data_IF_984726251426
#
_entry.id   IF_984726251426
#
_cell.length_a   1.000
_cell.length_b   1.000
_cell.length_c   1.000
_cell.angle_alpha   90.00
_cell.angle_beta   90.00
_cell.angle_gamma   90.00
#
_symmetry.space_group_name_H-M   'P 1'
#
loop_
_entity.id
_entity.type
_entity.pdbx_description
1 polymer ?
#
# COMPACT_ATOMS: atom_id res chain seq x y z
N UNK A 1 -10.23 4.72 -14.18
CA UNK A 1 -10.59 5.21 -12.72
C UNK A 1 -11.85 6.45 -12.95
N UNK A 2 -12.72 5.36 -12.65
CA UNK A 2 -13.76 5.84 -12.52
C UNK A 2 -14.43 5.14 -11.33
N UNK A 3 -14.34 5.85 -9.98
CA UNK A 3 -14.64 4.84 -8.91
C UNK A 3 -14.96 6.35 -7.93
N UNK A 4 -16.06 6.98 -7.76
CA UNK A 4 -16.96 7.81 -7.36
C UNK A 4 -17.77 7.82 -7.87
N UNK A 5 -18.74 7.14 -7.35
CA UNK A 5 -20.16 6.67 -7.26
C UNK A 5 -20.67 8.32 -6.94
N UNK A 6 -21.77 8.87 -7.51
CA UNK A 6 -22.59 9.48 -7.60
C UNK A 6 -23.49 9.42 -6.12
N UNK A 7 -23.37 9.64 -4.86
CA UNK A 7 -23.77 9.21 -3.76
C UNK A 7 -25.44 10.22 -3.68
N UNK A 8 -26.08 9.04 -3.90
CA UNK A 8 -27.60 9.98 -3.81
C UNK A 8 -28.20 9.85 -2.76
N UNK A 9 -28.41 10.98 -2.45
CA UNK A 9 -29.07 11.95 -1.02
C UNK A 9 -29.99 11.48 -1.29
N UNK A 10 -30.62 10.21 -0.67
CA UNK A 10 -31.95 10.02 -0.46
C UNK A 10 -32.67 10.63 -0.03
N UNK A 11 -34.06 11.55 -0.21
CA UNK A 11 -35.01 12.71 -0.16
C UNK A 11 -34.02 13.91 -0.64
N UNK A 12 -35.26 14.37 -1.11
CA UNK A 12 -35.26 15.78 -1.73
C UNK A 12 -33.77 16.86 -2.37
N UNK A 13 -33.61 15.93 -3.88
CA UNK A 13 -32.51 16.43 -4.80
C UNK A 13 -31.72 17.84 -4.54
N UNK A 14 -30.53 17.26 -3.90
CA UNK A 14 -28.91 17.62 -4.29
C UNK A 14 -28.38 16.51 -4.37
N UNK A 15 -27.72 16.32 -5.68
CA UNK A 15 -26.57 15.35 -6.34
C UNK A 15 -25.51 15.95 -5.21
N UNK A 16 -24.78 15.41 -4.33
CA UNK A 16 -23.89 15.50 -3.50
C UNK A 16 -22.89 15.00 -4.07
N UNK A 17 -21.66 15.35 -4.64
CA UNK A 17 -20.05 15.32 -5.05
C UNK A 17 -19.28 15.13 -3.61
N UNK A 18 -18.59 14.62 -3.24
CA UNK A 18 -17.38 14.13 -2.07
C UNK A 18 -16.44 14.86 -2.40
N UNK A 19 -15.94 15.01 -3.74
CA UNK A 19 -14.78 16.16 -4.29
C UNK A 19 -15.01 17.94 -4.10
N UNK A 20 -16.29 17.98 -3.07
CA UNK A 20 -16.75 19.57 -3.18
C UNK A 20 -16.30 20.00 -1.94
N UNK A 21 -15.98 18.65 -0.87
CA UNK A 21 -15.45 18.73 0.27
C UNK A 21 -13.83 19.16 0.52
N UNK A 22 -13.65 19.64 1.45
CA UNK A 22 -12.05 20.04 1.58
C UNK A 22 -11.53 18.74 2.06
N UNK A 23 -9.97 18.02 1.85
CA UNK A 23 -9.62 16.86 2.17
C UNK A 23 -9.48 17.04 4.02
N UNK A 24 -9.40 16.14 4.17
CA UNK A 24 -8.51 15.81 6.05
C UNK A 24 -7.43 15.15 5.63
N UNK A 25 -6.61 16.07 6.20
CA UNK A 25 -5.30 16.02 5.79
C UNK A 25 -4.36 14.84 6.59
N UNK A 26 -3.76 13.90 6.26
CA UNK A 26 -2.82 13.08 7.16
C UNK A 26 -1.82 12.74 6.59
N UNK A 27 -0.23 13.06 7.76
CA UNK A 27 0.80 12.82 7.30
C UNK A 27 1.86 12.13 8.30
N UNK A 28 2.16 11.18 7.66
CA UNK A 28 3.11 10.26 8.19
C UNK A 28 4.40 10.16 7.90
N UNK A 29 5.55 10.55 8.58
CA UNK A 29 7.15 10.73 8.76
C UNK A 29 7.51 9.99 9.47
N UNK A 30 8.22 9.40 8.81
CA UNK A 30 9.31 7.94 9.14
C UNK A 30 10.42 8.22 8.71
N UNK A 31 11.82 8.41 9.91
CA UNK A 31 13.08 9.08 9.69
C UNK A 31 13.94 8.09 10.51
N UNK A 32 14.66 7.21 10.61
CA UNK A 32 15.36 6.22 10.86
C UNK A 32 16.26 5.56 10.58
N UNK A 33 17.72 5.51 10.98
CA UNK A 33 18.83 4.82 11.11
C UNK A 33 19.66 4.40 11.86
N UNK A 34 20.68 3.68 12.38
CA UNK A 34 20.86 2.68 11.52
C UNK A 34 20.02 1.68 11.37
N UNK A 35 19.85 0.80 10.27
CA UNK A 35 18.68 -0.08 10.13
C UNK A 35 19.14 -1.59 10.43
N UNK A 36 18.91 -2.63 10.85
CA UNK A 36 19.34 -4.26 10.67
C UNK A 36 18.38 -4.74 10.01
N UNK A 37 18.56 -5.50 9.48
CA UNK A 37 16.82 -6.08 8.19
C UNK A 37 17.72 -7.40 8.88
N UNK A 38 16.50 -8.43 8.87
CA UNK A 38 16.73 -9.67 8.43
C UNK A 38 15.77 -10.40 7.62
N UNK A 39 16.17 -10.82 6.18
CA UNK A 39 15.07 -10.94 5.53
C UNK A 39 15.24 -12.10 5.03
N UNK A 40 13.60 -13.24 5.30
CA UNK A 40 13.40 -14.24 4.98
C UNK A 40 13.48 -14.05 3.52
N UNK A 41 13.60 -15.51 3.04
CA UNK A 41 13.26 -15.66 1.43
C UNK A 41 11.83 -15.69 0.89
N UNK A 42 11.06 -15.80 2.15
CA UNK A 42 9.61 -16.32 2.00
C UNK A 42 9.59 -14.87 1.63
N UNK A 43 9.76 -13.31 2.37
CA UNK A 43 9.69 -12.08 2.11
C UNK A 43 10.05 -11.52 0.78
N UNK A 44 11.37 -11.41 0.52
CA UNK A 44 11.59 -11.48 -1.10
C UNK A 44 10.52 -11.89 -1.79
N UNK A 45 10.02 -12.98 -1.88
CA UNK A 45 8.92 -13.51 -2.55
C UNK A 45 8.10 -12.62 -3.01
N UNK A 46 7.15 -12.34 -1.16
CA UNK A 46 6.11 -11.13 -1.52
C UNK A 46 6.34 -9.95 -1.91
N UNK A 47 7.37 -9.71 -1.51
CA UNK A 47 7.56 -8.19 -2.34
C UNK A 47 7.64 -8.58 -4.18
N UNK A 48 7.37 -9.77 -4.33
CA UNK A 48 7.38 -9.67 -5.76
C UNK A 48 5.83 -8.99 -6.15
N UNK A 49 4.78 -9.42 -5.19
CA UNK A 49 3.30 -9.29 -5.02
C UNK A 49 3.15 -8.34 -5.23
N UNK A 50 3.84 -7.65 -4.49
CA UNK A 50 4.35 -5.95 -3.61
C UNK A 50 4.16 -4.66 -4.96
N UNK A 51 5.50 -5.54 -5.88
CA UNK A 51 5.94 -4.36 -7.11
C UNK A 51 4.67 -4.82 -8.03
N UNK A 52 3.90 -5.76 -8.17
CA UNK A 52 3.17 -6.05 -9.19
C UNK A 52 1.65 -5.47 -8.97
N UNK A 53 1.37 -5.23 -7.54
CA UNK A 53 0.43 -4.15 -7.46
C UNK A 53 0.02 -3.27 -6.99
N UNK A 54 1.80 -2.48 -6.76
CA UNK A 54 1.60 -1.09 -6.67
C UNK A 54 2.23 -0.98 -7.72
N UNK A 55 2.89 -1.08 -8.91
CA UNK A 55 3.19 -0.54 -9.93
C UNK A 55 2.86 -1.43 -11.30
N UNK A 56 2.11 -2.36 -11.42
CA UNK A 56 1.40 -3.15 -12.33
C UNK A 56 0.77 -1.82 -12.91
N UNK A 57 0.45 -2.30 -14.37
CA UNK A 57 -0.31 -1.34 -15.29
C UNK A 57 -1.76 -1.96 -14.95
N UNK A 58 -2.28 -3.13 -14.28
CA UNK A 58 -3.75 -3.23 -14.56
C UNK A 58 -3.76 -3.55 -12.56
N UNK A 59 -3.79 -2.97 -11.61
CA UNK A 59 -4.27 -2.55 -10.13
C UNK A 59 -5.77 -3.33 -10.00
N UNK A 60 -5.26 -4.69 -10.05
CA UNK A 60 -6.68 -5.28 -9.60
C UNK A 60 -5.94 -5.95 -8.44
N UNK A 61 -7.09 -4.95 -7.38
CA UNK A 61 -6.49 -5.86 -5.55
C UNK A 61 -6.66 -7.32 -5.81
N UNK A 62 -5.28 -7.67 -5.22
CA UNK A 62 -5.19 -8.95 -4.13
C UNK A 62 -4.55 -8.98 -2.94
N UNK A 63 -5.80 -9.45 -2.29
CA UNK A 63 -5.49 -9.61 -0.82
C UNK A 63 -4.24 -10.80 -0.96
N UNK A 64 -3.75 -10.53 0.63
CA UNK A 64 -2.38 -11.06 0.22
C UNK A 64 -3.08 -12.11 1.38
N UNK A 65 -4.46 -12.93 1.97
CA UNK A 65 -5.08 -13.29 2.91
C UNK A 65 -6.00 -14.39 1.78
N UNK A 66 -6.54 -14.47 0.59
CA UNK A 66 -7.25 -14.87 0.05
C UNK A 66 -6.70 -16.22 -0.61
N UNK A 67 -7.39 -17.60 -0.39
CA UNK A 67 -6.87 -18.71 -0.70
C UNK A 67 -8.07 -18.64 -1.70
N UNK A 68 -7.88 -19.81 -2.63
CA UNK A 68 -8.96 -19.61 -3.96
C UNK A 68 -9.94 -20.24 -4.10
N UNK A 69 -10.86 -19.85 -3.04
CA UNK A 69 -12.50 -20.10 -2.76
C UNK A 69 -13.03 -18.63 -3.72
N UNK A 70 -12.75 -17.62 -3.77
CA UNK A 70 -13.73 -16.48 -3.92
C UNK A 70 -13.52 -16.80 -5.92
N UNK A 71 -12.38 -17.36 -6.35
CA UNK A 71 -12.89 -17.12 -7.83
C UNK A 71 -14.23 -17.96 -8.70
N UNK A 72 -14.62 -18.98 -7.92
CA UNK A 72 -15.82 -19.13 -8.16
C UNK A 72 -17.59 -18.27 -7.95
N UNK A 73 -17.33 -17.16 -6.83
CA UNK A 73 -18.15 -16.60 -7.03
C UNK A 73 -17.97 -15.06 -7.35
N UNK A 74 -18.77 -15.18 -8.86
CA UNK A 74 -18.98 -13.77 -9.38
C UNK A 74 -19.51 -12.61 -8.13
N UNK A 75 -18.48 -11.75 -8.19
CA UNK A 75 -18.22 -10.92 -7.55
C UNK A 75 -18.61 -9.54 -8.06
N UNK A 76 -19.88 -9.09 -8.36
CA UNK A 76 -20.67 -8.04 -8.89
C UNK A 76 -20.28 -6.88 -7.88
N UNK A 77 -19.62 -6.13 -8.47
CA UNK A 77 -19.21 -4.92 -7.47
C UNK A 77 -20.24 -4.19 -7.37
N UNK A 78 -20.73 -4.18 -5.81
CA UNK A 78 -21.65 -3.52 -5.47
C UNK A 78 -21.62 -3.65 -3.87
N UNK A 79 -20.58 -4.20 -3.30
CA UNK A 79 -20.61 -4.51 -1.54
C UNK A 79 -19.74 -3.01 -1.02
N UNK A 80 -19.85 -1.97 -1.56
CA UNK A 80 -18.92 -1.14 -0.95
C UNK A 80 -19.55 -0.57 0.92
N UNK A 81 -18.60 -0.93 1.83
CA UNK A 81 -19.21 -1.36 3.19
C UNK A 81 -19.58 0.25 3.79
N UNK A 82 -19.74 0.99 2.81
CA UNK A 82 -20.12 2.14 2.95
C UNK A 82 -21.61 2.72 3.30
N UNK A 83 -22.26 1.59 1.80
CA UNK A 83 -23.58 1.70 2.01
C UNK A 83 -24.61 0.87 3.48
N UNK A 84 -23.81 0.19 4.07
CA UNK A 84 -24.44 -0.55 5.17
C UNK A 84 -24.69 0.47 6.12
N UNK A 85 -23.77 1.22 6.33
CA UNK A 85 -24.13 2.08 7.62
C UNK A 85 -24.51 3.05 7.98
N UNK A 86 -25.05 3.57 6.46
CA UNK A 86 -26.31 4.59 6.40
C UNK A 86 -27.78 4.10 6.15
N UNK A 87 -28.02 4.16 6.81
CA UNK A 87 -29.55 3.53 7.86
C UNK A 87 -30.07 4.92 7.03
N UNK A 88 -31.37 4.67 5.76
CA UNK A 88 -32.11 5.56 4.92
C UNK A 88 -33.08 6.31 5.11
N UNK A 89 -33.28 5.92 6.58
CA UNK A 89 -33.67 6.65 7.80
C UNK A 89 -33.31 8.01 8.54
N UNK A 90 -31.73 8.08 8.48
CA UNK A 90 -31.12 9.14 9.10
C UNK A 90 -30.54 9.76 7.82
N UNK A 91 -30.88 11.27 8.64
CA UNK A 91 -30.32 12.54 8.03
C UNK A 91 -29.21 12.29 7.21
N UNK A 92 -29.14 12.84 6.14
CA UNK A 92 -28.34 12.53 5.13
C UNK A 92 -27.03 13.93 6.02
N UNK A 93 -25.47 13.36 5.97
CA UNK A 93 -24.67 13.82 6.97
C UNK A 93 -23.54 13.73 6.09
N UNK A 94 -22.79 15.17 5.39
CA UNK A 94 -22.10 15.15 4.18
C UNK A 94 -20.99 15.11 5.10
N UNK A 95 -20.46 14.84 6.12
CA UNK A 95 -18.74 14.63 6.91
C UNK A 95 -18.49 13.34 6.36
N UNK A 96 -19.36 12.52 6.29
CA UNK A 96 -18.77 11.16 6.47
C UNK A 96 -18.16 10.61 5.22
N UNK A 97 -18.54 11.56 4.29
CA UNK A 97 -18.07 11.51 2.78
C UNK A 97 -16.48 12.63 2.63
N UNK A 98 -15.89 12.88 3.71
CA UNK A 98 -14.95 14.05 3.53
C UNK A 98 -13.90 13.16 2.82
N UNK A 99 -13.22 13.77 1.59
CA UNK A 99 -11.81 13.27 1.00
C UNK A 99 -10.52 13.06 1.91
N UNK A 100 -9.84 11.85 2.05
CA UNK A 100 -8.23 12.10 2.81
C UNK A 100 -7.58 12.22 1.78
N UNK A 101 -6.63 13.33 2.18
CA UNK A 101 -4.96 13.19 1.51
C UNK A 101 -4.08 12.85 2.80
N UNK A 102 -3.77 11.40 2.14
CA UNK A 102 -2.79 11.07 2.67
C UNK A 102 -0.78 11.14 2.29
N UNK A 103 -0.48 12.01 2.92
CA UNK A 103 1.36 11.60 2.89
C UNK A 103 1.61 11.34 3.23
N UNK A 104 2.74 9.93 3.29
CA UNK A 104 3.40 9.14 3.54
C UNK A 104 4.85 9.30 3.22
N UNK A 105 5.87 9.58 4.14
CA UNK A 105 7.54 9.60 3.87
C UNK A 105 7.90 8.59 5.06
N UNK A 106 8.79 7.87 4.44
CA UNK A 106 9.69 6.62 5.00
C UNK A 106 11.21 7.27 4.64
N UNK A 107 12.57 7.14 5.26
CA UNK A 107 13.30 7.06 5.21
C UNK A 107 14.53 6.51 5.99
N UNK A 108 14.88 5.26 5.65
CA UNK A 108 15.73 4.42 5.96
C UNK A 108 16.90 5.01 5.82
N UNK A 109 17.89 4.79 6.78
CA UNK A 109 19.34 5.43 6.66
C UNK A 109 20.11 4.17 7.08
N UNK A 110 21.76 3.79 6.80
CA UNK A 110 22.60 2.98 7.09
C UNK A 110 21.85 1.59 7.48
N UNK A 111 21.27 0.81 6.15
CA UNK A 111 20.95 -0.67 6.09
C UNK A 111 21.90 -1.18 5.97
N UNK A 112 22.09 -2.44 6.97
CA UNK A 112 21.95 -3.86 6.49
C UNK A 112 21.26 -4.85 6.69
N UNK A 113 21.31 -5.47 5.51
CA UNK A 113 20.26 -6.65 5.64
C UNK A 113 20.99 -7.50 5.87
N UNK A 114 20.30 -9.04 5.95
CA UNK A 114 21.01 -10.03 6.17
C UNK A 114 19.92 -11.36 5.60
N UNK A 115 20.41 -11.88 4.58
CA UNK A 115 19.00 -12.75 3.80
C UNK A 115 19.38 -14.03 4.60
N UNK A 116 18.17 -14.12 5.38
CA UNK A 116 18.36 -15.55 6.34
C UNK A 116 18.20 -17.07 5.20
N UNK A 117 19.10 -17.73 5.50
CA UNK A 117 19.09 -19.15 4.65
C UNK A 117 18.94 -20.24 6.31
N UNK A 118 18.56 -21.79 5.90
CA UNK A 118 17.87 -22.44 6.87
C UNK A 118 18.85 -23.30 7.12
N UNK A 119 20.07 -23.51 6.49
CA UNK A 119 20.93 -24.07 6.78
C UNK A 119 22.02 -23.30 7.40
N UNK A 120 23.07 -23.80 8.48
CA UNK A 120 23.81 -22.68 9.54
C UNK A 120 25.04 -23.12 8.69
N UNK A 121 25.66 -23.49 7.40
CA UNK A 121 26.25 -24.47 7.04
C UNK A 121 27.30 -23.16 5.60
N UNK A 122 26.49 -22.08 5.08
CA UNK A 122 26.78 -21.68 4.14
C UNK A 122 26.98 -20.34 4.60
N UNK A 123 27.54 -19.10 3.67
CA UNK A 123 27.72 -17.63 4.46
C UNK A 123 26.61 -16.85 3.62
N UNK A 124 26.21 -16.16 4.70
CA UNK A 124 25.15 -15.64 4.40
C UNK A 124 25.12 -14.59 3.89
N UNK A 125 24.14 -13.97 2.58
CA UNK A 125 24.54 -13.02 1.69
C UNK A 125 23.56 -11.53 2.54
N UNK A 126 24.85 -10.29 2.33
CA UNK A 126 24.56 -9.67 2.84
C UNK A 126 24.92 -8.32 2.17
N UNK A 127 23.27 -7.72 1.72
CA UNK A 127 23.08 -6.39 1.78
C UNK A 127 23.59 -5.13 2.18
N UNK A 128 23.68 -3.74 1.91
CA UNK A 128 24.17 -2.61 2.54
C UNK A 128 23.61 -2.00 1.65
N UNK A 129 22.60 -0.81 1.72
CA UNK A 129 22.29 0.50 1.05
C UNK A 129 21.90 1.78 2.10
N UNK A 130 22.59 2.67 1.91
CA UNK A 130 22.85 3.91 2.30
C UNK A 130 21.28 4.46 2.95
N UNK A 131 20.79 4.87 2.08
CA UNK A 131 19.55 5.19 2.31
C UNK A 131 18.38 4.65 1.24
N UNK A 132 17.17 4.13 1.81
CA UNK A 132 15.91 4.17 1.29
C UNK A 132 15.00 5.47 1.21
N UNK A 133 14.35 5.89 0.66
CA UNK A 133 13.00 6.26 0.76
C UNK A 133 12.12 5.85 -0.09
N UNK A 134 10.69 6.33 0.88
CA UNK A 134 9.83 6.14 0.01
C UNK A 134 8.63 7.21 0.75
N UNK A 135 7.99 7.80 -0.53
CA UNK A 135 7.19 8.93 -0.44
C UNK A 135 5.96 8.80 -1.71
N UNK A 136 4.95 8.73 -0.37
CA UNK A 136 3.28 8.48 -1.31
C UNK A 136 2.74 9.75 -0.84
N UNK A 137 1.82 10.06 -1.84
CA UNK A 137 0.96 11.32 -1.50
C UNK A 137 -0.20 10.45 -2.26
N UNK A 138 -1.53 10.37 -1.69
CA UNK A 138 -2.76 9.51 -1.94
C UNK A 138 -3.96 11.17 -1.96
N UNK A 139 -4.23 11.50 -2.83
CA UNK A 139 -5.39 12.29 -3.10
C UNK A 139 -6.78 11.56 -3.63
N UNK A 140 -7.71 12.41 -3.59
CA UNK A 140 -9.43 11.34 -4.28
C UNK A 140 -9.32 10.54 -5.65
N UNK A 141 -8.07 11.71 -6.23
CA UNK A 141 -8.24 11.98 -7.39
C UNK A 141 -6.81 10.64 -8.23
N UNK A 142 -5.71 10.53 -7.53
CA UNK A 142 -4.63 10.11 -7.95
C UNK A 142 -3.56 9.92 -6.61
N UNK A 143 -2.91 8.90 -6.91
CA UNK A 143 -1.88 8.67 -5.81
C UNK A 143 -0.68 8.60 -6.51
N UNK A 144 0.47 8.93 -5.79
CA UNK A 144 1.69 9.38 -6.60
C UNK A 144 2.71 8.86 -5.56
N UNK A 145 3.42 7.65 -5.98
CA UNK A 145 4.72 7.09 -5.27
C UNK A 145 5.70 7.61 -5.88
N UNK A 146 6.63 7.56 -4.90
CA UNK A 146 8.33 7.87 -5.10
C UNK A 146 9.12 6.78 -4.30
N UNK A 147 10.05 6.35 -4.65
CA UNK A 147 10.84 5.62 -4.21
C UNK A 147 12.24 5.62 -4.54
N UNK A 148 12.93 5.70 -3.61
CA UNK A 148 14.91 6.33 -3.57
C UNK A 148 15.66 5.53 -3.30
N UNK A 149 16.27 4.29 -3.76
CA UNK A 149 17.60 3.94 -3.24
C UNK A 149 18.51 4.77 -3.28
N UNK A 150 19.52 4.39 -2.56
CA UNK A 150 21.00 5.16 -2.50
C UNK A 150 21.83 4.02 -2.71
N UNK A 151 23.03 3.58 -3.03
CA UNK A 151 23.85 3.18 -3.59
C UNK A 151 23.75 1.58 -2.84
N UNK A 152 22.97 0.58 -3.65
CA UNK A 152 22.47 -0.94 -3.06
C UNK A 152 24.01 -1.45 -3.14
N UNK A 153 24.33 -2.45 -2.47
CA UNK A 153 25.93 -3.67 -2.66
C UNK A 153 25.63 -4.52 -2.04
N UNK A 154 25.38 -5.34 -2.51
CA UNK A 154 24.98 -7.25 -2.31
C UNK A 154 26.47 -8.09 -2.58
N UNK A 155 26.58 -8.65 -1.12
CA UNK A 155 27.87 -9.58 -1.31
C UNK A 155 27.42 -10.73 -1.11
N UNK A 156 27.80 -11.60 -2.01
CA UNK A 156 27.71 -13.05 -2.00
C UNK A 156 28.71 -13.78 -2.13
N UNK A 157 29.18 -14.39 -1.00
CA UNK A 157 30.43 -15.63 -1.30
C UNK A 157 29.63 -17.09 -1.82
N UNK A 158 30.35 -17.16 -2.70
CA UNK A 158 30.75 -18.78 -3.19
C UNK A 158 31.51 -19.36 -3.26
N UNK A 159 31.04 -20.59 -2.21
CA UNK A 159 32.10 -21.36 -1.88
C UNK A 159 32.25 -22.87 -3.06
N UNK A 160 32.89 -22.77 -3.54
CA UNK A 160 33.42 -24.03 -4.73
C UNK A 160 33.77 -25.04 -3.63
N UNK A 161 33.01 -26.04 -3.75
CA UNK A 161 32.97 -27.52 -3.09
C UNK A 161 33.25 -28.48 -4.20
#
# INVERSE_FOLDING_TARGET
LQYVQHVKSIGNRQTFHPNKLEYDIFNIELDMGPVNLLLHGLFLKNLWWVKDNLFGWNQVYHDIHEPELIRQNKIMVNDDPLLDIIDANQPFDPRYFRPLMVTLRVALHNITAHLLHHTDLEPCPIGFCERLCVEMTTNLDETKLQVLFLPVNIYVEDTIV
#
